data_IF_935078707701
#
_entry.id   IF_935078707701
#
_cell.length_a   1.000
_cell.length_b   1.000
_cell.length_c   1.000
_cell.angle_alpha   90.00
_cell.angle_beta   90.00
_cell.angle_gamma   90.00
#
_symmetry.space_group_name_H-M   'P 1'
#
loop_
_entity.id
_entity.type
_entity.pdbx_description
1 polymer ?
#
# COMPACT_ATOMS: atom_id res chain seq x y z
N UNK A 1 14.48 -9.94 26.91
CA UNK A 1 13.50 -9.33 26.36
C UNK A 1 12.35 -10.15 26.65
N UNK A 2 10.96 -10.17 26.92
CA UNK A 2 10.22 -10.73 26.95
C UNK A 2 8.95 -9.94 25.77
N UNK A 3 9.07 -10.86 24.80
CA UNK A 3 7.78 -10.55 23.60
C UNK A 3 6.22 -11.43 23.97
N UNK A 4 5.59 -9.97 24.31
CA UNK A 4 4.34 -10.77 24.53
C UNK A 4 3.75 -10.97 22.97
N UNK A 5 3.38 -12.10 22.68
CA UNK A 5 3.22 -12.71 21.41
C UNK A 5 1.25 -12.68 21.81
N UNK A 6 0.02 -11.77 21.23
CA UNK A 6 -0.84 -12.00 21.16
C UNK A 6 -1.35 -12.52 19.76
N UNK A 7 -2.21 -13.37 19.21
CA UNK A 7 -2.34 -13.36 17.71
C UNK A 7 -2.51 -12.01 16.45
N UNK A 8 -0.90 -12.39 16.05
CA UNK A 8 -0.66 -11.01 15.01
C UNK A 8 0.20 -9.30 15.71
N UNK A 9 -0.10 -9.50 17.14
CA UNK A 9 0.56 -8.81 17.48
C UNK A 9 1.86 -9.21 18.51
N UNK A 10 2.74 -8.23 17.82
CA UNK A 10 4.20 -8.75 18.47
C UNK A 10 4.78 -6.99 19.43
N UNK A 11 4.88 -6.91 20.64
CA UNK A 11 4.91 -5.63 21.57
C UNK A 11 6.54 -5.76 21.76
N UNK A 12 7.04 -4.45 21.44
CA UNK A 12 8.66 -4.08 21.23
C UNK A 12 8.92 -2.92 22.42
N UNK A 13 10.27 -2.62 22.66
CA UNK A 13 10.22 -1.27 23.49
C UNK A 13 10.00 -0.74 22.69
N UNK A 14 9.53 0.61 22.41
CA UNK A 14 9.01 2.03 21.92
C UNK A 14 8.10 1.70 20.61
N UNK A 15 7.24 0.96 20.79
CA UNK A 15 6.43 0.08 19.48
C UNK A 15 5.90 -1.09 19.36
N UNK A 16 5.01 -1.51 18.56
CA UNK A 16 4.75 -3.11 18.43
C UNK A 16 4.47 -3.23 16.94
N UNK A 17 4.40 -4.49 16.50
CA UNK A 17 4.12 -5.09 15.25
C UNK A 17 2.69 -5.82 15.23
N UNK A 18 2.10 -4.90 14.37
CA UNK A 18 0.32 -5.50 14.40
C UNK A 18 -0.16 -5.87 13.09
N UNK A 19 0.23 -6.86 12.67
CA UNK A 19 -0.02 -7.98 11.49
C UNK A 19 0.87 -7.81 10.65
N UNK A 20 2.27 -7.47 11.34
CA UNK A 20 3.36 -7.14 10.46
C UNK A 20 3.50 -5.87 10.19
N UNK A 21 2.80 -4.85 10.35
CA UNK A 21 2.99 -3.45 10.08
C UNK A 21 3.04 -2.68 11.39
N UNK A 22 4.81 -2.11 11.18
CA UNK A 22 4.90 -0.83 12.84
C UNK A 22 4.87 -0.09 12.96
N UNK A 23 3.71 -0.26 14.38
CA UNK A 23 3.23 0.92 15.43
C UNK A 23 4.25 1.19 16.53
N UNK A 24 4.60 2.90 16.83
CA UNK A 24 5.10 3.11 17.80
C UNK A 24 5.80 4.04 17.19
N UNK A 25 7.56 4.61 18.14
CA UNK A 25 8.17 5.82 17.59
C UNK A 25 8.86 5.40 16.54
N UNK A 26 8.77 6.95 15.64
CA UNK A 26 10.02 7.05 14.72
C UNK A 26 10.76 6.38 14.57
N UNK A 27 12.08 5.92 15.43
CA UNK A 27 13.25 5.49 15.62
C UNK A 27 12.73 3.94 15.06
N UNK A 28 11.33 3.70 15.76
CA UNK A 28 11.04 2.03 15.91
C UNK A 28 10.67 1.77 14.36
N UNK A 29 9.88 2.32 13.76
CA UNK A 29 9.79 1.95 12.67
C UNK A 29 10.88 1.99 11.36
N UNK A 30 11.96 3.08 11.91
CA UNK A 30 12.79 3.32 10.71
C UNK A 30 13.87 2.06 11.19
N UNK A 31 13.80 1.31 12.41
CA UNK A 31 14.54 0.29 12.79
C UNK A 31 14.20 -0.91 11.95
N UNK A 32 12.43 -1.15 11.65
CA UNK A 32 11.91 -1.89 11.43
C UNK A 32 11.76 -1.93 9.29
N UNK A 33 12.21 -0.48 8.90
CA UNK A 33 12.35 -0.25 7.51
C UNK A 33 13.71 -0.87 7.21
N UNK A 34 14.95 -0.54 7.75
CA UNK A 34 16.36 -1.07 7.62
C UNK A 34 16.78 -2.65 7.70
N UNK A 35 15.52 -3.26 8.77
CA UNK A 35 15.38 -4.58 8.54
C UNK A 35 14.36 -5.48 7.63
N UNK A 36 13.74 -4.34 6.95
CA UNK A 36 13.02 -5.08 5.89
C UNK A 36 13.88 -4.66 4.44
N UNK A 37 14.63 -4.04 4.43
CA UNK A 37 15.36 -3.73 3.38
C UNK A 37 16.97 -5.01 3.41
N UNK A 38 17.35 -4.89 4.72
CA UNK A 38 18.31 -5.87 4.73
C UNK A 38 17.76 -7.57 4.32
N UNK A 39 16.10 -8.22 4.88
CA UNK A 39 15.79 -9.45 4.16
C UNK A 39 15.55 -9.62 2.84
N UNK A 40 14.57 -7.72 2.16
CA UNK A 40 14.87 -8.30 0.51
C UNK A 40 15.87 -8.40 -0.34
N UNK A 41 16.82 -7.80 0.21
CA UNK A 41 18.28 -7.65 -0.06
C UNK A 41 18.67 -9.25 -0.10
N UNK A 42 18.46 -9.86 0.89
CA UNK A 42 18.61 -11.10 1.15
C UNK A 42 18.03 -12.28 -0.21
N UNK A 43 16.62 -11.44 -0.05
CA UNK A 43 16.20 -12.32 -1.27
C UNK A 43 16.53 -12.39 -2.27
N UNK A 44 17.02 -10.75 -3.06
CA UNK A 44 17.32 -10.73 -4.18
C UNK A 44 18.96 -11.22 -4.45
N UNK A 45 19.37 -11.52 -3.48
CA UNK A 45 20.68 -12.02 -3.86
C UNK A 45 20.60 -13.47 -4.03
N UNK A 46 19.25 -14.31 -3.35
CA UNK A 46 19.15 -15.70 -3.89
C UNK A 46 19.15 -15.44 -5.34
N UNK A 47 17.71 -15.07 -5.17
CA UNK A 47 17.19 -15.08 -7.27
C UNK A 47 18.78 -14.74 -7.96
N UNK A 48 19.40 -13.73 -7.58
CA UNK A 48 20.46 -14.04 -8.44
C UNK A 48 21.57 -14.89 -9.06
N UNK A 49 21.00 -15.51 -7.60
CA UNK A 49 22.38 -17.36 -8.08
C UNK A 49 21.24 -17.79 -8.83
N UNK A 50 20.06 -18.15 -9.62
CA UNK A 50 19.61 -18.54 -10.47
C UNK A 50 20.10 -18.51 -11.38
N UNK A 51 20.28 -19.65 -12.40
CA UNK A 51 20.72 -19.88 -13.76
C UNK A 51 20.05 -19.47 -14.72
N UNK A 52 18.86 -19.32 -14.74
CA UNK A 52 17.48 -19.01 -15.60
C UNK A 52 17.40 -17.65 -15.32
N UNK A 53 17.18 -16.53 -16.44
CA UNK A 53 16.66 -15.07 -15.94
C UNK A 53 15.46 -15.04 -16.39
N UNK A 54 14.39 -15.89 -17.29
CA UNK A 54 13.33 -15.62 -16.91
C UNK A 54 12.44 -15.71 -15.58
N UNK A 55 13.24 -17.17 -15.10
CA UNK A 55 13.19 -17.22 -13.49
C UNK A 55 12.75 -15.90 -12.51
N UNK A 56 14.54 -15.67 -12.91
CA UNK A 56 14.62 -14.50 -12.01
C UNK A 56 13.78 -13.10 -12.13
N UNK A 57 13.04 -12.79 -12.97
CA UNK A 57 12.56 -12.03 -13.53
C UNK A 57 10.58 -12.06 -13.14
N UNK A 58 10.50 -13.11 -13.27
CA UNK A 58 9.52 -13.90 -12.56
C UNK A 58 9.74 -13.84 -11.33
N UNK A 59 9.76 -14.30 -10.45
CA UNK A 59 10.86 -13.78 -9.24
C UNK A 59 10.44 -12.30 -8.77
N UNK A 60 11.21 -11.70 -9.00
CA UNK A 60 11.49 -10.13 -9.34
C UNK A 60 9.70 -9.77 -8.94
N UNK A 61 9.26 -9.63 -10.19
CA UNK A 61 7.76 -9.52 -10.25
C UNK A 61 7.17 -9.65 -9.05
N UNK A 62 6.86 -11.55 -9.06
CA UNK A 62 5.99 -11.98 -7.96
C UNK A 62 5.88 -11.73 -7.03
N UNK A 63 7.17 -12.03 -6.28
CA UNK A 63 7.60 -12.12 -5.07
C UNK A 63 8.34 -11.29 -4.22
N UNK A 64 9.77 -10.46 -5.17
CA UNK A 64 10.06 -9.59 -4.22
C UNK A 64 9.60 -8.11 -4.27
N UNK A 65 9.22 -7.57 -5.86
CA UNK A 65 8.64 -6.49 -5.84
C UNK A 65 7.33 -6.09 -4.88
N UNK A 66 6.05 -6.78 -4.86
CA UNK A 66 5.18 -7.33 -4.24
C UNK A 66 4.95 -6.99 -2.73
N UNK A 67 6.72 -7.06 -1.97
CA UNK A 67 6.46 -7.32 -0.30
C UNK A 67 6.45 -6.20 -0.15
N UNK A 68 6.25 -4.76 -0.42
CA UNK A 68 6.35 -3.51 0.20
C UNK A 68 4.69 -2.60 0.06
N UNK A 69 3.80 -3.63 -1.11
CA UNK A 69 2.57 -3.03 -1.07
C UNK A 69 2.04 -3.18 0.23
N UNK A 70 1.99 -4.26 1.01
CA UNK A 70 1.08 -4.49 2.13
C UNK A 70 1.82 -3.07 3.10
N UNK A 71 2.66 -2.72 3.55
CA UNK A 71 3.06 -1.70 3.93
C UNK A 71 2.82 -0.86 3.43
N UNK A 72 2.92 -0.64 2.35
CA UNK A 72 2.87 0.88 1.12
C UNK A 72 1.24 1.29 1.38
N UNK A 73 0.39 0.01 1.86
CA UNK A 73 -0.65 0.64 1.93
C UNK A 73 -1.10 1.11 3.13
N UNK A 74 -0.46 0.34 4.59
CA UNK A 74 -0.52 0.33 5.45
C UNK A 74 -0.06 1.48 6.68
N UNK A 75 0.94 1.84 5.93
CA UNK A 75 1.75 2.88 6.87
C UNK A 75 1.21 4.47 5.67
N UNK A 76 1.46 5.70 6.65
CA UNK A 76 1.32 6.88 5.93
C UNK A 76 2.41 7.49 5.44
N UNK A 77 2.34 7.79 4.23
CA UNK A 77 3.19 8.50 3.21
C UNK A 77 4.48 9.38 3.94
N UNK A 78 3.68 10.58 5.26
CA UNK A 78 4.10 11.29 5.72
C UNK A 78 5.13 10.53 6.66
N UNK A 79 4.98 9.30 6.95
CA UNK A 79 5.81 8.40 8.37
C UNK A 79 7.28 8.88 7.97
N UNK A 80 8.14 9.52 8.94
CA UNK A 80 9.84 9.18 8.30
C UNK A 80 10.42 8.13 8.51
N UNK A 81 10.87 8.24 6.70
CA UNK A 81 11.92 6.95 6.69
C UNK A 81 10.90 6.15 5.86
N UNK A 82 9.60 6.34 5.52
CA UNK A 82 9.36 5.38 4.77
C UNK A 82 9.60 5.57 3.18
N UNK A 83 9.58 7.23 2.91
CA UNK A 83 9.68 7.26 1.31
C UNK A 83 11.17 7.21 1.44
N UNK A 84 12.41 6.85 1.71
CA UNK A 84 13.93 6.77 1.80
C UNK A 84 13.87 4.94 1.19
N UNK A 85 12.95 4.07 2.22
CA UNK A 85 13.06 3.37 2.42
C UNK A 85 12.50 2.78 0.92
N UNK A 86 11.40 3.18 0.27
CA UNK A 86 10.56 2.58 -0.63
C UNK A 86 11.39 2.92 -2.10
N UNK A 87 12.47 4.25 -1.84
CA UNK A 87 13.49 4.43 -2.92
C UNK A 87 14.57 3.63 -3.17
N UNK A 88 15.15 2.85 -1.95
CA UNK A 88 16.05 2.06 -1.59
C UNK A 88 15.40 0.79 -2.20
N UNK A 89 14.12 0.22 -2.14
CA UNK A 89 13.34 -1.05 -2.10
C UNK A 89 13.87 -1.25 -3.74
N UNK A 90 13.31 0.34 -4.61
CA UNK A 90 12.72 0.32 -6.08
C UNK A 90 14.32 0.23 -6.79
N UNK A 91 15.01 0.82 -5.89
CA UNK A 91 16.84 0.99 -6.61
C UNK A 91 17.01 -0.15 -6.64
N UNK A 92 16.87 -1.21 -5.32
CA UNK A 92 17.37 -2.62 -5.51
C UNK A 92 16.74 -3.30 -6.88
N UNK A 93 15.60 -3.33 -6.56
CA UNK A 93 14.63 -4.13 -7.61
C UNK A 93 15.26 -4.03 -9.35
N UNK A 94 15.28 -2.72 -9.31
CA UNK A 94 16.20 -2.45 -10.37
C UNK A 94 17.46 -2.87 -11.06
N UNK A 95 18.25 -2.48 -10.08
CA UNK A 95 19.43 -3.66 -10.20
C UNK A 95 19.43 -4.84 -10.27
N UNK A 96 18.60 -5.57 -9.66
CA UNK A 96 18.94 -6.97 -9.58
C UNK A 96 17.82 -7.37 -11.12
N UNK A 97 17.41 -6.66 -11.95
CA UNK A 97 16.80 -6.35 -12.97
C UNK A 97 17.57 -6.61 -13.62
N UNK A 98 19.01 -5.22 -13.60
CA UNK A 98 19.79 -5.13 -14.83
C UNK A 98 20.35 -5.98 -14.79
N UNK A 99 21.21 -6.99 -13.33
CA UNK A 99 21.64 -8.01 -13.46
C UNK A 99 21.30 -9.27 -13.97
N UNK A 100 19.78 -9.66 -13.91
CA UNK A 100 19.17 -10.59 -14.66
C UNK A 100 19.07 -10.37 -16.16
N UNK A 101 18.99 -9.26 -16.58
CA UNK A 101 19.17 -8.85 -18.29
C UNK A 101 20.52 -8.32 -19.02
N UNK A 102 21.48 -8.99 -17.56
CA UNK A 102 22.69 -8.30 -18.51
C UNK A 102 22.97 -6.70 -18.97
N UNK A 103 22.26 -5.99 -18.89
CA UNK A 103 21.91 -5.01 -18.82
C UNK A 103 23.12 -3.62 -18.16
N UNK A 104 24.02 -3.21 -19.10
CA UNK A 104 25.08 -2.45 -17.94
C UNK A 104 23.77 -1.33 -17.44
N UNK A 105 24.10 -0.44 -16.58
CA UNK A 105 23.77 0.62 -15.86
C UNK A 105 23.97 1.86 -17.08
N UNK A 106 24.89 2.11 -17.34
CA UNK A 106 24.70 3.16 -18.92
C UNK A 106 23.86 3.02 -19.89
N UNK A 107 23.47 1.67 -20.24
CA UNK A 107 22.70 1.25 -20.87
C UNK A 107 20.59 1.31 -20.79
N UNK A 108 21.01 1.54 -19.48
CA UNK A 108 19.34 1.78 -18.69
C UNK A 108 19.10 3.19 -18.62
N UNK A 109 18.05 3.58 -19.93
CA UNK A 109 17.53 4.91 -20.32
C UNK A 109 16.39 5.12 -19.73
N UNK A 110 16.16 5.84 -19.37
CA UNK A 110 14.49 6.60 -18.80
C UNK A 110 13.61 6.15 -19.71
N UNK A 111 13.55 5.67 -20.88
CA UNK A 111 12.52 4.97 -21.66
C UNK A 111 12.10 3.87 -21.17
N UNK A 112 13.15 2.53 -20.83
CA UNK A 112 13.66 1.41 -20.22
C UNK A 112 12.79 1.62 -18.65
N UNK A 113 13.12 2.75 -17.76
CA UNK A 113 12.54 2.42 -16.89
C UNK A 113 10.78 2.98 -16.87
N UNK A 114 10.84 3.60 -17.94
CA UNK A 114 9.25 3.88 -18.14
C UNK A 114 8.64 2.84 -18.60
N UNK A 115 8.98 1.50 -19.74
CA UNK A 115 8.28 0.68 -20.24
C UNK A 115 8.82 -0.63 -18.77
N UNK A 116 9.24 -1.04 -18.15
CA UNK A 116 8.99 -1.59 -16.88
C UNK A 116 7.96 -1.69 -15.99
N UNK A 117 7.68 -0.16 -15.84
CA UNK A 117 6.67 0.56 -15.22
C UNK A 117 5.51 0.18 -15.71
N UNK A 118 5.18 -0.10 -17.12
CA UNK A 118 4.35 -0.14 -17.61
C UNK A 118 3.23 -1.45 -17.34
N UNK A 119 1.92 -1.85 -17.45
CA UNK A 119 1.49 -3.26 -17.62
C UNK A 119 1.50 -4.13 -18.78
N UNK A 120 1.54 -5.47 -18.32
CA UNK A 120 1.97 -6.05 -19.66
C UNK A 120 1.12 -6.15 -20.76
N UNK A 121 0.07 -5.67 -20.72
CA UNK A 121 -0.75 -4.97 -21.83
C UNK A 121 -0.70 -4.02 -22.88
N UNK A 122 0.80 -2.95 -22.24
CA UNK A 122 1.29 -1.61 -22.76
C UNK A 122 2.29 -1.64 -23.18
N UNK A 123 3.15 -2.77 -23.37
CA UNK A 123 4.32 -2.97 -23.80
C UNK A 123 4.91 -2.56 -23.30
N UNK A 124 4.99 -3.23 -21.81
CA UNK A 124 6.10 -3.55 -20.84
C UNK A 124 7.20 -4.73 -21.15
N UNK A 125 8.80 -4.91 -20.66
CA UNK A 125 9.98 -5.16 -20.93
C UNK A 125 9.82 -6.62 -20.91
N UNK A 126 8.85 -7.40 -21.01
CA UNK A 126 9.39 -8.87 -20.70
C UNK A 126 8.17 -9.10 -19.93
N UNK A 127 7.16 -8.36 -19.39
CA UNK A 127 6.29 -7.97 -18.22
C UNK A 127 6.50 -8.58 -16.64
N UNK A 128 7.18 -7.26 -16.77
CA UNK A 128 7.97 -7.23 -15.08
C UNK A 128 7.10 -6.20 -14.15
N UNK A 129 6.34 -5.54 -14.80
CA UNK A 129 5.34 -4.56 -14.31
C UNK A 129 5.99 -4.02 -12.71
N UNK A 130 7.22 -3.24 -12.74
CA UNK A 130 7.98 -2.69 -11.77
C UNK A 130 7.97 -1.64 -11.36
N UNK A 131 6.14 -0.81 -11.03
CA UNK A 131 6.00 0.14 -11.01
C UNK A 131 6.50 0.82 -9.71
N UNK A 132 7.25 1.94 -9.82
CA UNK A 132 7.63 2.30 -8.60
C UNK A 132 7.12 2.90 -7.06
N UNK A 133 7.34 2.04 -6.83
CA UNK A 133 6.67 1.46 -5.16
C UNK A 133 6.65 3.02 -3.94
N UNK A 134 7.72 4.02 -4.24
CA UNK A 134 7.73 5.03 -4.07
C UNK A 134 6.57 5.96 -4.72
N UNK A 135 6.78 6.04 -5.61
CA UNK A 135 5.59 7.02 -6.66
C UNK A 135 4.31 6.67 -6.26
N UNK A 136 4.36 5.29 -6.25
CA UNK A 136 2.87 5.01 -5.68
C UNK A 136 1.94 4.99 -4.26
N UNK A 137 3.09 5.29 -3.49
CA UNK A 137 3.21 5.46 -1.62
C UNK A 137 1.58 6.11 -1.55
N UNK A 138 1.54 7.51 -1.99
CA UNK A 138 -0.19 8.34 -1.66
C UNK A 138 -1.06 7.81 -2.04
N UNK A 139 -1.17 7.50 -3.41
CA UNK A 139 -1.96 6.34 -4.06
C UNK A 139 -2.77 5.19 -2.94
N UNK A 140 -1.84 4.34 -2.99
CA UNK A 140 -1.74 2.99 -2.76
C UNK A 140 -2.96 3.15 -0.61
N UNK A 141 -1.75 4.05 0.12
CA UNK A 141 -2.46 4.27 1.27
C UNK A 141 -3.81 5.16 0.96
N UNK A 142 -3.81 6.50 0.41
CA UNK A 142 -5.65 7.50 -0.19
C UNK A 142 -6.30 5.69 -0.24
N UNK A 143 -6.11 5.22 -1.68
CA UNK A 143 -6.96 4.05 -1.99
C UNK A 143 -7.86 3.68 -0.52
N UNK A 144 -6.43 2.65 0.08
CA UNK A 144 -6.44 1.72 1.15
C UNK A 144 -7.48 2.38 1.92
N UNK A 145 -7.38 3.94 2.55
CA UNK A 145 -7.79 4.45 3.74
C UNK A 145 -9.37 4.29 2.90
N UNK A 146 -10.14 4.70 1.88
CA UNK A 146 -10.89 4.97 1.22
C UNK A 146 -11.78 3.68 1.55
N UNK A 147 -10.97 2.63 0.60
CA UNK A 147 -12.29 1.47 0.79
C UNK A 147 -12.16 0.54 2.26
N UNK A 148 -11.61 1.33 3.21
CA UNK A 148 -11.88 0.85 4.91
C UNK A 148 -12.56 1.79 5.47
N UNK A 149 -12.28 3.23 4.64
CA UNK A 149 -13.36 4.12 5.95
C UNK A 149 -14.34 3.82 6.43
N UNK A 150 -15.28 3.22 5.86
CA UNK A 150 -16.82 2.70 6.48
C UNK A 150 -17.06 1.84 7.34
N UNK A 151 -16.22 0.67 7.02
CA UNK A 151 -15.76 0.08 8.06
C UNK A 151 -15.18 0.56 9.52
N UNK A 152 -13.97 1.09 9.07
CA UNK A 152 -13.17 1.72 10.56
C UNK A 152 -14.40 2.76 11.30
N UNK A 153 -15.38 3.43 10.22
CA UNK A 153 -16.04 4.43 11.41
C UNK A 153 -17.28 3.13 11.63
N UNK A 154 -17.72 2.21 11.72
CA UNK A 154 -18.81 1.56 11.98
C UNK A 154 -18.47 0.89 13.17
N UNK A 155 -16.57 0.20 13.17
CA UNK A 155 -15.95 0.00 14.33
C UNK A 155 -16.18 0.38 15.19
N UNK A 156 -15.44 2.09 15.31
CA UNK A 156 -15.35 3.24 16.13
C UNK A 156 -16.84 3.52 16.83
N UNK A 157 -17.57 3.75 16.07
CA UNK A 157 -19.22 3.74 16.48
C UNK A 157 -19.51 2.92 17.39
N UNK A 158 -19.37 1.36 17.33
CA UNK A 158 -20.04 0.29 18.34
C UNK A 158 -19.03 0.37 19.26
N UNK A 159 -18.38 0.32 19.10
CA UNK A 159 -17.30 -0.20 20.44
C UNK A 159 -17.03 0.81 21.54
N UNK A 160 -18.42 1.95 22.14
CA UNK A 160 -18.57 2.87 22.73
C UNK A 160 -17.20 3.73 23.14
N UNK A 161 -16.78 4.06 21.35
CA UNK A 161 -16.36 5.45 21.88
C UNK A 161 -17.13 6.83 21.47
N UNK A 162 -18.58 6.77 22.63
CA UNK A 162 -19.20 7.11 22.59
C UNK A 162 -19.21 8.89 22.94
N UNK A 163 -18.35 8.68 23.64
CA UNK A 163 -17.31 10.58 24.36
C UNK A 163 -16.83 10.61 23.13
N UNK A 164 -15.92 10.21 22.11
CA UNK A 164 -15.18 10.96 21.34
C UNK A 164 -16.35 11.22 19.78
N UNK A 165 -17.42 10.54 19.82
CA UNK A 165 -19.05 11.20 18.82
C UNK A 165 -19.42 12.37 19.69
N UNK A 166 -19.32 12.38 21.13
CA UNK A 166 -20.16 13.52 21.76
C UNK A 166 -19.05 15.04 21.54
N UNK A 167 -17.69 14.75 21.68
CA UNK A 167 -17.07 15.84 21.42
C UNK A 167 -16.77 16.14 19.85
N UNK A 168 -17.44 18.11 19.53
CA UNK A 168 -17.21 18.59 18.72
C UNK A 168 -16.33 18.51 17.69
N UNK A 169 -15.08 18.67 18.70
CA UNK A 169 -13.72 18.43 17.65
C UNK A 169 -13.62 17.43 17.08
N UNK A 170 -14.24 15.99 17.23
CA UNK A 170 -13.55 14.58 16.78
C UNK A 170 -14.26 14.17 16.07
N UNK A 171 -14.42 14.72 14.86
CA UNK A 171 -15.52 14.17 13.86
C UNK A 171 -14.44 13.24 13.25
N UNK A 172 -14.83 12.37 12.44
CA UNK A 172 -14.14 10.74 11.71
C UNK A 172 -13.25 11.70 10.52
N UNK A 173 -13.56 12.44 9.88
CA UNK A 173 -12.25 13.49 8.81
C UNK A 173 -11.56 14.03 9.33
N UNK A 174 -11.46 14.77 10.62
CA UNK A 174 -10.41 15.07 11.66
C UNK A 174 -9.03 14.14 12.11
N UNK A 175 -9.82 12.92 12.51
CA UNK A 175 -8.58 11.54 12.66
C UNK A 175 -7.62 11.73 11.31
N UNK A 176 -6.29 12.31 11.68
CA UNK A 176 -5.11 12.54 11.02
C UNK A 176 -4.83 11.78 9.71
N UNK A 177 -5.50 10.06 9.97
CA UNK A 177 -5.02 9.02 8.99
C UNK A 177 -6.04 9.34 7.66
N UNK A 178 -7.61 9.84 7.95
CA UNK A 178 -8.29 10.31 7.13
C UNK A 178 -8.24 11.53 6.78
N UNK A 179 -7.60 12.67 7.36
CA UNK A 179 -7.03 13.66 6.43
C UNK A 179 -6.12 13.74 5.90
N UNK A 180 -4.93 12.88 6.06
CA UNK A 180 -3.55 13.17 5.52
C UNK A 180 -4.16 11.90 4.14
N UNK A 181 -5.24 11.20 4.22
CA UNK A 181 -5.45 10.42 3.17
C UNK A 181 -6.41 10.97 1.87
N UNK A 182 -7.20 11.88 2.72
CA UNK A 182 -7.96 13.40 1.57
C UNK A 182 -7.04 13.77 0.96
N UNK A 183 -6.06 14.60 1.95
CA UNK A 183 -4.82 15.61 0.94
C UNK A 183 -4.07 15.09 0.38
N UNK A 184 -4.07 13.55 0.08
CA UNK A 184 -3.24 12.54 -0.75
C UNK A 184 -4.24 12.64 -1.92
N UNK A 185 -5.14 11.90 -1.71
CA UNK A 185 -6.45 11.87 -2.87
C UNK A 185 -6.38 13.34 -3.51
N UNK A 186 -6.38 14.37 -3.11
CA UNK A 186 -6.86 15.98 -4.05
C UNK A 186 -5.48 15.80 -4.31
N UNK A 187 -3.95 15.70 -3.87
CA UNK A 187 -3.28 16.28 -4.07
C UNK A 187 -2.76 15.61 -5.43
N UNK A 188 -3.10 14.07 -5.72
CA UNK A 188 -3.22 13.70 -7.31
C UNK A 188 -3.94 13.86 -7.78
N UNK A 189 -4.89 13.97 -7.85
CA UNK A 189 -6.46 14.43 -8.47
C UNK A 189 -6.11 15.78 -9.50
N UNK A 190 -5.37 16.67 -8.57
CA UNK A 190 -4.55 18.04 -9.45
C UNK A 190 -3.57 17.57 -10.05
N UNK A 191 -2.83 16.60 -10.17
CA UNK A 191 -1.61 16.15 -10.74
C UNK A 191 -2.13 15.74 -12.12
N UNK A 192 -3.36 14.51 -11.67
CA UNK A 192 -3.73 13.82 -13.07
C UNK A 192 -4.35 14.76 -13.84
N UNK A 193 -5.16 16.11 -13.30
CA UNK A 193 -6.19 17.09 -14.51
C UNK A 193 -5.00 17.67 -14.84
N UNK A 194 -3.73 18.37 -14.01
CA UNK A 194 -2.54 18.99 -14.94
C UNK A 194 -1.89 18.29 -16.13
N UNK A 195 -1.76 16.60 -16.08
CA UNK A 195 -0.92 16.50 -16.66
C UNK A 195 -2.34 16.30 -17.99
N UNK A 196 -3.63 15.98 -17.87
CA UNK A 196 -4.80 15.27 -18.70
C UNK A 196 -6.14 16.37 -18.69
N UNK A 197 -6.12 17.39 -18.62
CA UNK A 197 -7.32 18.35 -18.39
C UNK A 197 -8.53 17.86 -18.57
N UNK A 198 -9.14 16.45 -19.77
CA UNK A 198 -9.69 16.16 -20.11
C UNK A 198 -10.60 15.06 -18.88
N UNK A 199 -9.48 14.32 -18.36
CA UNK A 199 -9.59 13.75 -17.17
C UNK A 199 -10.57 14.40 -16.18
N UNK A 200 -11.20 15.28 -15.63
CA UNK A 200 -11.54 16.47 -15.03
C UNK A 200 -12.98 16.25 -14.62
N UNK A 201 -13.83 15.59 -15.80
CA UNK A 201 -14.76 14.88 -15.51
C UNK A 201 -14.99 13.78 -14.77
N UNK A 202 -13.59 12.64 -14.97
CA UNK A 202 -13.59 11.21 -14.21
C UNK A 202 -13.70 11.47 -12.75
N UNK A 203 -13.14 12.55 -12.35
CA UNK A 203 -13.10 12.60 -10.36
C UNK A 203 -14.37 13.68 -10.01
N UNK A 204 -15.54 13.69 -10.82
CA UNK A 204 -16.92 14.79 -10.27
C UNK A 204 -17.79 13.55 -10.17
N UNK A 205 -17.87 13.81 -8.94
CA UNK A 205 -18.84 12.61 -7.89
C UNK A 205 -20.11 12.34 -9.01
N UNK A 206 -20.17 10.74 -9.77
CA UNK A 206 -21.76 10.25 -9.75
C UNK A 206 -22.59 10.59 -8.55
N UNK A 207 -23.57 11.92 -8.95
CA UNK A 207 -24.48 11.91 -8.37
C UNK A 207 -24.92 10.73 -7.13
N UNK A 208 -24.78 10.62 -6.42
CA UNK A 208 -26.11 10.16 -5.45
C UNK A 208 -27.40 9.15 -5.50
N UNK A 209 -28.58 9.93 -6.97
CA UNK A 209 -29.17 9.41 -7.31
C UNK A 209 -29.51 8.26 -8.52
N UNK A 210 -28.12 7.06 -8.94
CA UNK A 210 -27.76 6.08 -9.09
C UNK A 210 -27.84 4.72 -8.37
N UNK A 211 -27.29 5.27 -7.68
CA UNK A 211 -26.54 3.57 -7.29
C UNK A 211 -27.39 3.20 -5.45
N UNK A 212 -27.55 3.73 -4.45
CA UNK A 212 -27.63 3.75 -3.23
C UNK A 212 -29.33 2.79 -3.22
N UNK A 213 -29.39 2.00 -3.56
CA UNK A 213 -30.38 0.97 -3.27
C UNK A 213 -30.46 1.04 -1.13
N UNK A 214 -31.54 1.76 -0.90
CA UNK A 214 -32.20 1.57 0.30
C UNK A 214 -31.24 0.62 1.27
N UNK A 215 -30.41 0.32 2.32
CA UNK A 215 -30.37 -0.62 3.36
C UNK A 215 -32.38 -0.35 4.26
N UNK A 216 -32.90 -1.53 3.48
CA UNK A 216 -33.96 -1.42 4.39
C UNK A 216 -33.30 -2.22 5.73
N UNK A 217 -33.07 -2.15 6.51
CA UNK A 217 -33.37 -2.51 7.94
C UNK A 217 -34.22 -3.47 8.43
N UNK A 218 -34.58 -4.63 7.77
CA UNK A 218 -34.98 -5.99 8.22
C UNK A 218 -34.18 -6.91 9.09
N UNK A 219 -34.87 -7.17 10.32
CA UNK A 219 -34.22 -8.37 10.78
C UNK A 219 -34.13 -9.39 9.91
N UNK A 220 -32.83 -10.05 9.69
CA UNK A 220 -32.25 -11.33 8.90
C UNK A 220 -32.33 -12.23 10.04
N UNK A 221 -33.78 -12.98 9.96
CA UNK A 221 -33.51 -14.05 10.65
C UNK A 221 -32.94 -15.38 10.48
N UNK A 222 -31.43 -15.84 10.79
CA UNK A 222 -30.46 -16.49 10.99
C UNK A 222 -30.82 -18.24 11.32
N UNK A 223 -31.94 -18.36 11.03
CA UNK A 223 -32.46 -19.32 11.64
C UNK A 223 -32.51 -20.80 11.02
N UNK A 224 -32.64 -20.31 9.31
CA UNK A 224 -33.18 -21.77 8.27
C UNK A 224 -32.24 -21.87 7.08
N UNK A 225 -31.33 -22.25 7.21
CA UNK A 225 -30.37 -23.11 5.93
C UNK A 225 -29.64 -23.58 5.89
N UNK A 226 -28.59 -24.42 7.16
CA UNK A 226 -28.07 -25.04 7.04
C UNK A 226 -28.28 -26.69 7.19
N UNK A 227 -29.50 -26.82 6.74
CA UNK A 227 -29.64 -28.46 6.52
C UNK A 227 -30.06 -28.34 4.81
N UNK A 228 -29.20 -29.30 3.73
CA UNK A 228 -28.94 -29.92 2.90
C UNK A 228 -27.80 -29.49 1.61
N UNK A 229 -26.63 -29.99 1.92
CA UNK A 229 -25.56 -30.62 0.72
C UNK A 229 -24.70 -31.09 1.45
#
# INVERSE_FOLDING_TARGET
MRVCRLEGLEIARNGAKLLGCPIGTDAFKQSFFHAKLEEIQGLLHKIGLLHNSQIQILLLRFCAHPRVIYWNRLIDPRTPGKREFLLQHDGQIVRALQSALQIQPSDFQAHTATQLSLPANLGDLGGASLSSQARLSEIAFASSIAMCSGAIYERLSRRRFSDWLAEPHHRFHDLDIIAHACEDWSSMVAQIIRMDPNKEASFLEVTPEEGLVPLEAGPVDVGAQWQQR
#
